data_IF_645077262924
#
_entry.id   IF_645077262924
#
_cell.length_a   1.000
_cell.length_b   1.000
_cell.length_c   1.000
_cell.angle_alpha   90.00
_cell.angle_beta   90.00
_cell.angle_gamma   90.00
#
_symmetry.space_group_name_H-M   'P 1'
#
loop_
_entity.id
_entity.type
_entity.pdbx_description
1 polymer ?
#
# COMPACT_ATOMS: atom_id res chain seq x y z
N UNK A 1 20.22 -9.48 -19.69
CA UNK A 1 19.52 -8.58 -19.11
C UNK A 1 17.81 -8.64 -19.54
N UNK A 2 17.61 -8.13 -18.60
CA UNK A 2 16.33 -8.46 -18.65
C UNK A 2 15.40 -7.06 -19.27
N UNK A 3 14.81 -7.48 -20.25
CA UNK A 3 14.12 -5.89 -20.56
C UNK A 3 13.21 -4.78 -19.57
N UNK A 4 13.80 -3.73 -19.93
CA UNK A 4 13.27 -2.75 -19.37
C UNK A 4 11.41 -2.34 -19.86
N UNK A 5 10.47 -2.96 -18.99
CA UNK A 5 9.55 -2.60 -19.26
C UNK A 5 9.21 -1.06 -19.38
N UNK A 6 8.83 -0.70 -20.89
CA UNK A 6 8.53 0.46 -21.31
C UNK A 6 8.06 1.70 -20.16
N UNK A 7 8.66 2.54 -19.74
CA UNK A 7 8.31 3.87 -18.36
C UNK A 7 7.02 4.04 -18.83
N UNK A 8 6.38 3.46 -18.27
CA UNK A 8 4.79 3.70 -17.65
C UNK A 8 4.75 5.55 -17.75
N UNK A 9 3.89 5.46 -18.48
CA UNK A 9 3.59 7.14 -18.98
C UNK A 9 3.10 7.79 -17.47
N UNK A 10 3.60 9.14 -17.23
CA UNK A 10 3.34 10.29 -16.29
C UNK A 10 1.21 9.62 -15.54
N UNK A 11 0.30 10.09 -16.63
CA UNK A 11 -0.62 9.43 -16.37
C UNK A 11 -0.48 7.96 -15.62
N UNK A 12 -0.53 7.40 -16.50
CA UNK A 12 -0.44 5.88 -16.09
C UNK A 12 0.10 5.26 -14.54
N UNK A 13 1.37 6.35 -14.20
CA UNK A 13 1.47 6.03 -12.98
C UNK A 13 0.37 6.91 -11.81
N UNK A 14 -0.07 8.04 -11.90
CA UNK A 14 -0.80 8.03 -11.39
C UNK A 14 -2.09 7.45 -10.98
N UNK A 15 -2.82 6.97 -12.40
CA UNK A 15 -3.49 5.76 -12.33
C UNK A 15 -3.37 4.52 -11.40
N UNK A 16 -2.45 4.11 -12.10
CA UNK A 16 -2.01 2.67 -10.81
C UNK A 16 -1.56 3.10 -9.19
N UNK A 17 -0.72 4.20 -8.63
CA UNK A 17 -1.20 4.73 -7.30
C UNK A 17 -2.44 4.82 -7.46
N UNK A 18 -3.55 5.42 -7.66
CA UNK A 18 -4.74 5.32 -7.33
C UNK A 18 -5.16 4.40 -7.11
N UNK A 19 -5.63 3.29 -8.20
CA UNK A 19 -5.86 1.80 -7.96
C UNK A 19 -5.13 1.36 -6.23
N UNK A 20 -3.94 1.77 -6.13
CA UNK A 20 -2.97 0.54 -4.96
C UNK A 20 -3.87 0.76 -3.69
N UNK A 21 -3.84 2.33 -3.44
CA UNK A 21 -4.76 3.12 -2.40
C UNK A 21 -5.66 3.00 -2.06
N UNK A 22 -7.09 2.68 -3.42
CA UNK A 22 -8.10 1.93 -3.38
C UNK A 22 -8.23 1.09 -2.80
N UNK A 23 -7.48 0.04 -3.11
CA UNK A 23 -7.70 -1.44 -2.63
C UNK A 23 -7.04 -1.56 -1.09
N UNK A 24 -5.81 -0.61 -0.95
CA UNK A 24 -5.47 -0.45 0.51
C UNK A 24 -6.61 -0.08 1.66
N UNK A 25 -7.55 0.95 1.01
CA UNK A 25 -8.51 1.64 1.77
C UNK A 25 -9.88 0.46 1.75
N UNK A 26 -9.98 0.08 1.05
CA UNK A 26 -11.11 -1.59 0.84
C UNK A 26 -10.47 -2.97 1.29
N UNK A 27 -8.78 -2.94 2.04
CA UNK A 27 -8.52 -4.19 2.89
C UNK A 27 -7.95 -4.97 2.05
N UNK A 28 -8.25 -4.79 0.44
CA UNK A 28 -7.82 -6.33 -0.63
C UNK A 28 -6.61 -6.16 -0.54
N UNK A 29 -5.85 -4.98 -0.12
CA UNK A 29 -4.52 -5.00 -0.72
C UNK A 29 -3.96 -4.79 0.90
N UNK A 30 -2.83 -5.70 1.26
CA UNK A 30 -2.28 -5.66 2.97
C UNK A 30 -1.10 -4.83 2.88
N UNK A 31 -0.86 -3.88 3.68
CA UNK A 31 0.47 -2.94 3.44
C UNK A 31 1.92 -3.62 2.72
N UNK A 32 2.66 -5.30 3.34
CA UNK A 32 3.56 -5.70 2.98
C UNK A 32 3.00 -5.90 1.60
N UNK A 33 2.09 -6.39 1.05
CA UNK A 33 1.60 -6.22 -0.20
C UNK A 33 1.86 -5.38 -1.23
N UNK A 34 1.75 -4.03 -0.22
CA UNK A 34 1.99 -2.65 -1.06
C UNK A 34 3.01 -2.44 -1.27
N UNK A 35 3.64 -2.25 -0.23
CA UNK A 35 5.33 -2.25 -0.23
C UNK A 35 5.92 -2.96 -1.40
N UNK A 36 5.76 -4.10 -1.32
CA UNK A 36 6.45 -5.33 -2.06
C UNK A 36 5.72 -4.40 -3.75
N UNK A 37 5.11 -3.80 -4.14
CA UNK A 37 4.22 -3.26 -5.18
C UNK A 37 4.85 -2.50 -5.64
N UNK A 38 5.28 -1.35 -4.54
CA UNK A 38 5.94 -0.07 -4.45
C UNK A 38 7.58 -0.07 -4.90
N UNK A 39 7.86 -0.88 -4.37
CA UNK A 39 9.48 -1.72 -4.65
C UNK A 39 9.79 -2.33 -6.14
N UNK A 40 9.18 -2.96 -6.14
CA UNK A 40 9.36 -4.06 -7.50
C UNK A 40 8.55 -3.07 -8.88
N UNK A 41 7.32 -2.37 -8.64
CA UNK A 41 7.07 -1.73 -9.78
C UNK A 41 7.56 0.29 -10.11
N UNK A 42 7.44 0.71 -8.84
CA UNK A 42 7.88 2.03 -8.99
C UNK A 42 9.37 1.91 -8.84
N UNK A 43 10.46 1.49 -8.25
CA UNK A 43 11.85 1.46 -8.23
C UNK A 43 12.73 0.56 -8.73
N UNK A 44 11.67 -0.62 -9.49
CA UNK A 44 12.74 -2.06 -10.00
C UNK A 44 13.68 -2.67 -8.77
N UNK A 45 13.95 -2.20 -7.77
CA UNK A 45 14.84 -2.52 -6.88
C UNK A 45 14.89 -3.69 -5.98
N UNK A 46 15.96 -4.87 -6.07
CA UNK A 46 15.91 -5.47 -5.00
C UNK A 46 15.88 -5.95 -3.56
N UNK A 47 15.37 -6.29 -2.70
CA UNK A 47 14.72 -6.53 -1.92
C UNK A 47 16.36 -5.72 -0.71
N UNK A 48 17.61 -6.11 -1.26
CA UNK A 48 18.92 -6.38 -0.60
C UNK A 48 19.11 -4.43 -0.90
N UNK A 49 18.80 -4.36 -2.04
CA UNK A 49 19.33 -2.88 -2.46
C UNK A 49 18.49 -1.29 -1.96
N UNK A 50 17.27 -2.27 -1.59
CA UNK A 50 15.76 -1.11 -1.29
C UNK A 50 16.20 -1.52 0.48
N UNK A 51 16.22 -2.45 1.16
CA UNK A 51 16.57 -2.25 2.15
C UNK A 51 17.99 -1.61 2.96
N UNK A 52 19.09 -1.45 1.56
CA UNK A 52 20.05 -0.44 2.44
C UNK A 52 19.36 0.95 2.02
N UNK A 53 18.78 1.24 1.25
CA UNK A 53 18.15 2.95 1.58
C UNK A 53 17.41 2.61 2.29
N UNK A 54 16.38 1.62 2.82
CA UNK A 54 15.33 1.65 3.96
C UNK A 54 15.90 1.37 5.30
N UNK A 55 17.53 1.27 5.69
CA UNK A 55 18.10 1.02 6.97
C UNK A 55 17.44 -0.19 7.26
N UNK A 56 17.03 -0.79 6.14
CA UNK A 56 16.98 -2.14 6.70
C UNK A 56 17.34 -3.31 6.27
N UNK A 57 17.17 -4.87 6.75
CA UNK A 57 17.74 -5.70 6.21
C UNK A 57 17.30 -6.63 5.16
N UNK A 58 17.51 -7.50 4.10
CA UNK A 58 16.82 -7.99 2.96
C UNK A 58 15.89 -8.84 3.81
N UNK A 59 16.49 -9.47 5.17
CA UNK A 59 14.73 -10.52 5.37
C UNK A 59 13.79 -9.51 6.12
N UNK A 60 14.60 -8.85 6.96
CA UNK A 60 13.15 -7.54 7.04
C UNK A 60 12.12 -7.00 6.45
N UNK A 61 12.77 -6.35 5.10
CA UNK A 61 11.78 -6.04 3.75
C UNK A 61 11.29 -7.57 3.52
N UNK A 62 12.01 -9.10 2.99
CA UNK A 62 11.12 -10.44 2.86
C UNK A 62 10.31 -10.03 4.12
N UNK A 63 10.23 -10.48 5.19
CA UNK A 63 9.30 -10.98 6.35
C UNK A 63 8.00 -9.71 6.02
N UNK A 64 8.52 -8.31 6.20
CA UNK A 64 7.21 -7.10 5.85
C UNK A 64 6.08 -7.20 4.54
N UNK A 65 7.23 -7.95 3.17
CA UNK A 65 6.32 -8.20 1.92
C UNK A 65 5.58 -9.14 2.17
N UNK A 66 5.82 -10.35 3.22
CA UNK A 66 5.57 -11.56 3.25
C UNK A 66 4.19 -11.45 4.41
N UNK A 67 3.47 -10.17 4.80
CA UNK A 67 3.37 -10.28 5.95
C UNK A 67 3.43 -11.18 7.64
N UNK A 68 4.44 -11.04 7.34
CA UNK A 68 5.60 -12.84 8.37
C UNK A 68 5.64 -12.36 9.69
N UNK A 69 5.86 -10.80 9.39
CA UNK A 69 6.15 -10.25 10.98
C UNK A 69 5.30 -9.41 11.70
N UNK A 70 5.23 -9.12 12.74
CA UNK A 70 4.26 -8.17 13.15
C UNK A 70 5.88 -6.56 12.84
N UNK A 71 5.38 -5.71 11.84
CA UNK A 71 6.26 -4.41 11.91
C UNK A 71 6.08 -3.97 12.56
N UNK A 72 6.61 -2.98 13.57
CA UNK A 72 6.30 -1.42 13.94
C UNK A 72 6.09 -0.68 13.31
N UNK A 73 4.72 0.42 13.66
CA UNK A 73 4.70 1.27 13.24
C UNK A 73 5.75 2.38 13.00
N UNK A 74 6.87 2.30 13.54
CA UNK A 74 8.16 2.88 13.51
C UNK A 74 9.07 2.33 11.99
N UNK A 75 8.59 0.94 11.70
CA UNK A 75 9.36 0.38 10.98
C UNK A 75 8.51 0.57 9.42
N UNK A 76 7.55 0.16 9.63
CA UNK A 76 6.67 1.03 8.40
C UNK A 76 6.85 2.41 8.25
N UNK A 77 6.96 3.41 8.92
CA UNK A 77 6.77 4.43 8.80
C UNK A 77 8.45 4.72 8.24
N UNK A 78 9.76 4.35 8.47
CA UNK A 78 10.93 4.29 8.03
C UNK A 78 10.72 3.85 6.51
N UNK A 79 9.96 3.23 6.30
CA UNK A 79 10.09 2.02 4.71
C UNK A 79 9.21 3.72 3.95
N UNK A 80 8.01 4.03 4.77
CA UNK A 80 7.25 4.67 3.67
C UNK A 80 7.52 6.38 3.40
N UNK A 81 8.98 6.82 4.65
CA UNK A 81 9.52 7.54 4.25
C UNK A 81 10.25 7.47 2.85
N UNK A 82 10.78 6.16 2.60
CA UNK A 82 11.44 6.50 1.44
C UNK A 82 10.55 6.52 0.09
N UNK A 83 9.33 6.56 0.35
CA UNK A 83 8.54 7.18 -0.83
C UNK A 83 7.99 8.21 -0.49
N UNK A 84 8.41 9.00 0.61
CA UNK A 84 7.37 10.40 0.98
C UNK A 84 6.26 10.43 1.53
N UNK A 85 5.94 9.00 1.77
CA UNK A 85 5.06 8.74 2.71
C UNK A 85 4.61 8.32 3.78
N UNK A 86 3.91 8.56 4.83
CA UNK A 86 3.78 8.27 6.22
C UNK A 86 2.49 7.34 6.39
N UNK A 87 2.20 6.69 7.30
CA UNK A 87 1.40 6.12 8.03
C UNK A 87 0.46 7.36 8.87
N UNK A 88 -0.63 6.86 9.08
CA UNK A 88 -1.79 8.20 9.93
C UNK A 88 -3.07 6.69 10.43
N UNK A 89 -3.34 7.56 11.03
CA UNK A 89 -5.37 7.51 11.44
C UNK A 89 -5.94 8.26 10.82
N UNK A 90 -7.18 7.12 10.60
CA UNK A 90 -8.87 8.41 9.49
C UNK A 90 -9.70 7.14 10.76
N UNK A 91 -10.45 8.21 10.74
CA UNK A 91 -12.17 7.57 11.49
C UNK A 91 -12.38 6.43 10.60
N UNK A 92 -12.75 5.56 10.57
CA UNK A 92 -13.63 3.94 10.31
C UNK A 92 -14.36 4.81 9.10
N UNK A 93 -14.87 4.56 8.19
CA UNK A 93 -16.12 4.73 7.63
C UNK A 93 -17.07 3.82 7.96
N UNK A 94 -18.28 5.02 8.32
CA UNK A 94 -19.22 4.68 9.09
C UNK A 94 -19.91 3.63 8.33
N UNK A 95 -19.93 2.16 8.92
CA UNK A 95 -20.94 1.03 8.21
C UNK A 95 -22.27 2.14 7.58
N UNK A 96 -22.74 1.74 6.01
CA UNK A 96 -23.84 2.77 5.97
C UNK A 96 -25.26 1.91 6.14
N UNK A 97 -25.38 2.84 7.61
CA UNK A 97 -26.98 2.01 8.15
C UNK A 97 -27.83 2.88 7.60
N UNK A 98 -28.11 3.54 6.03
CA UNK A 98 -29.32 3.92 5.58
C UNK A 98 -29.72 3.50 4.31
N UNK A 99 -30.74 2.43 3.91
CA UNK A 99 -31.71 2.56 2.44
C UNK A 99 -33.07 1.37 3.24
N UNK A 100 -33.23 1.02 4.39
CA UNK A 100 -34.67 0.90 4.65
C UNK A 100 -35.40 1.15 5.93
N UNK A 101 -35.88 2.28 5.02
CA UNK A 101 -36.88 2.77 5.71
C UNK A 101 -38.13 2.21 5.65
N UNK A 102 -39.34 2.12 6.70
CA UNK A 102 -40.08 1.24 6.61
C UNK A 102 -40.83 2.57 5.56
N UNK A 103 -41.95 2.25 4.65
CA UNK A 103 -42.34 2.23 4.14
C UNK A 103 -43.65 2.84 5.02
N UNK A 104 -44.19 4.41 5.01
CA UNK A 104 -45.04 4.75 6.05
C UNK A 104 -46.14 3.99 5.41
N UNK A 105 -47.16 2.91 5.96
CA UNK A 105 -48.25 2.36 5.09
C UNK A 105 -49.39 3.24 6.15
N UNK A 106 -49.76 3.97 5.03
CA UNK A 106 -51.59 4.54 4.81
C UNK A 106 -52.05 4.93 6.28
N UNK A 107 -52.38 5.22 6.85
CA UNK A 107 -53.87 6.14 7.36
C UNK A 107 -54.38 7.31 6.89
#
# INVERSE_FOLDING_TARGET
>A
MPKLKKPISTEQRIIARQEMFELLDAGELTIGQAIRRMRREWTGLSQSRFGKIAGLSANTISAIERDANHATARTLNQILGTFGMSLTIRPKAAPNIAQNTPTKRHQ
#
